data_IF_487574778949
#
_entry.id   IF_487574778949
#
_cell.length_a   1.000
_cell.length_b   1.000
_cell.length_c   1.000
_cell.angle_alpha   90.00
_cell.angle_beta   90.00
_cell.angle_gamma   90.00
#
_symmetry.space_group_name_H-M   'P 1'
#
loop_
_entity.id
_entity.type
_entity.pdbx_description
1 polymer ?
#
# COMPACT_ATOMS: atom_id res chain seq x y z
N UNK A 1 -35.87 74.65 0.40
CA UNK A 1 -34.33 74.22 0.12
C UNK A 1 -34.77 72.53 0.74
N UNK A 2 -34.58 72.03 -0.35
CA UNK A 2 -35.35 70.29 0.17
C UNK A 2 -33.66 69.72 -0.26
N UNK A 3 -33.89 68.69 0.85
CA UNK A 3 -32.21 68.05 0.83
C UNK A 3 -32.72 66.50 0.97
N UNK A 4 -32.82 65.84 -0.43
CA UNK A 4 -32.77 64.24 -0.77
C UNK A 4 -31.92 63.56 -0.04
N UNK A 5 -32.01 62.75 0.95
CA UNK A 5 -30.93 62.08 1.13
C UNK A 5 -31.14 60.58 0.58
N UNK A 6 -30.07 60.44 -0.43
CA UNK A 6 -30.38 59.24 -1.46
C UNK A 6 -29.46 58.21 -0.49
N UNK A 7 -30.07 56.92 0.06
CA UNK A 7 -29.62 55.88 0.95
C UNK A 7 -29.61 54.65 -0.30
N UNK A 8 -27.31 54.61 -0.60
CA UNK A 8 -27.25 53.46 -1.42
C UNK A 8 -27.19 52.45 -0.46
N UNK A 9 -28.15 51.45 -1.33
CA UNK A 9 -28.32 50.11 -0.12
C UNK A 9 -27.38 49.41 -0.85
N UNK A 10 -26.04 48.80 -0.13
CA UNK A 10 -25.51 48.01 -0.33
C UNK A 10 -25.85 46.34 -0.48
N UNK A 11 -25.85 46.31 -1.36
CA UNK A 11 -26.31 44.40 -1.84
C UNK A 11 -24.89 43.80 -1.69
N UNK A 12 -25.30 42.83 -0.12
CA UNK A 12 -24.00 41.69 -0.44
C UNK A 12 -24.39 40.89 -0.64
N UNK A 13 -23.55 40.17 -1.82
CA UNK A 13 -23.38 39.11 -2.03
C UNK A 13 -22.81 38.21 -1.42
N UNK A 14 -23.34 37.13 -0.87
CA UNK A 14 -22.99 36.05 -0.26
C UNK A 14 -23.08 34.98 -1.20
N UNK A 15 -21.76 34.28 -1.30
CA UNK A 15 -21.24 33.42 -2.46
C UNK A 15 -21.92 32.41 -1.69
N UNK A 16 -22.19 31.14 -2.61
CA UNK A 16 -22.09 29.68 -1.82
C UNK A 16 -20.47 29.12 -2.42
N UNK A 17 -20.44 28.93 -0.30
CA UNK A 17 -19.59 27.76 -0.24
C UNK A 17 -19.84 26.68 -0.99
N UNK A 18 -19.47 26.37 -2.19
CA UNK A 18 -18.97 24.68 -3.15
C UNK A 18 -17.94 23.84 -2.17
N UNK A 19 -18.81 23.39 -0.93
CA UNK A 19 -18.50 22.61 0.24
C UNK A 19 -17.78 21.52 -0.92
N UNK A 20 -16.30 21.10 -1.20
CA UNK A 20 -15.59 20.08 -1.57
C UNK A 20 -16.27 19.01 -0.55
N UNK A 21 -16.85 18.03 -0.89
CA UNK A 21 -16.71 16.31 -0.41
C UNK A 21 -15.89 15.83 -0.86
N UNK A 22 -15.67 15.78 0.22
CA UNK A 22 -14.24 14.81 0.35
C UNK A 22 -15.20 13.62 0.54
N UNK A 23 -14.29 12.68 -0.96
CA UNK A 23 -14.87 11.66 -1.21
C UNK A 23 -14.22 10.66 -0.27
N UNK A 24 -15.13 10.44 0.79
CA UNK A 24 -14.21 9.11 1.97
C UNK A 24 -14.44 8.34 0.71
N UNK A 25 -12.96 7.61 1.28
CA UNK A 25 -12.51 6.32 0.37
C UNK A 25 -13.09 5.55 1.08
N UNK A 26 -14.21 4.52 0.68
CA UNK A 26 -14.99 3.36 1.80
C UNK A 26 -13.71 2.68 1.52
N UNK A 27 -13.04 2.24 2.35
CA UNK A 27 -12.52 0.97 2.35
C UNK A 27 -13.20 -0.14 2.44
N UNK A 28 -13.07 -0.62 0.94
CA UNK A 28 -13.79 -1.63 0.59
C UNK A 28 -13.69 -2.98 1.63
N UNK A 29 -14.33 -3.36 2.07
CA UNK A 29 -13.61 -5.02 2.66
C UNK A 29 -12.67 -5.65 2.27
N UNK A 30 -11.64 -5.78 2.69
CA UNK A 30 -10.67 -7.18 2.87
C UNK A 30 -11.23 -8.09 2.31
N UNK A 31 -11.09 -8.77 1.20
CA UNK A 31 -11.38 -10.10 0.79
C UNK A 31 -10.25 -11.00 2.06
N UNK A 32 -10.74 -11.88 2.77
CA UNK A 32 -10.15 -12.93 3.02
C UNK A 32 -9.07 -13.77 2.42
N UNK A 33 -7.19 -14.24 3.26
CA UNK A 33 -6.91 -14.41 2.20
C UNK A 33 -6.74 -15.72 2.16
N UNK A 34 -7.25 -16.47 0.75
CA UNK A 34 -7.31 -17.50 0.28
C UNK A 34 -5.61 -18.61 0.55
N UNK A 35 -5.44 -18.94 1.50
CA UNK A 35 -3.68 -20.13 1.59
C UNK A 35 -4.06 -21.31 1.12
N UNK A 36 -3.33 -21.80 0.35
CA UNK A 36 -3.28 -23.30 -0.41
C UNK A 36 -1.93 -23.39 0.18
N UNK A 37 -1.41 -24.16 1.06
CA UNK A 37 -0.39 -24.80 1.28
C UNK A 37 0.69 -23.40 2.13
N UNK A 38 1.65 -23.10 0.22
CA UNK A 38 2.36 -22.12 1.48
C UNK A 38 2.10 -21.29 0.16
N UNK A 39 1.39 -20.75 -0.42
CA UNK A 39 0.67 -19.79 -1.42
C UNK A 39 -0.62 -19.40 -1.20
N UNK A 40 -1.30 -18.27 -2.04
CA UNK A 40 -2.05 -17.48 -2.28
C UNK A 40 -2.25 -17.47 -3.73
N UNK A 41 -3.24 -18.44 -4.25
CA UNK A 41 -2.78 -18.79 -5.61
C UNK A 41 -3.69 -17.57 -6.51
N UNK A 42 -5.27 -17.34 -5.93
CA UNK A 42 -6.02 -16.04 -6.91
C UNK A 42 -5.29 -14.87 -6.27
N UNK A 43 -5.38 -14.00 -7.16
CA UNK A 43 -4.87 -12.50 -6.78
C UNK A 43 -6.11 -11.87 -6.20
N UNK A 44 -5.73 -10.61 -5.43
CA UNK A 44 -6.24 -10.34 -4.89
C UNK A 44 -7.29 -9.12 -5.00
N UNK A 45 -7.13 -8.57 -6.24
CA UNK A 45 -7.29 -8.43 -7.24
C UNK A 45 -8.15 -8.60 -8.85
N UNK A 46 -8.75 -7.83 -9.29
CA UNK A 46 -9.30 -8.09 -10.60
C UNK A 46 -8.04 -7.51 -11.58
N UNK A 47 -7.83 -6.24 -11.07
CA UNK A 47 -6.76 -5.77 -11.97
C UNK A 47 -5.22 -6.08 -11.97
N UNK A 48 -4.87 -6.27 -12.83
CA UNK A 48 -3.65 -7.12 -13.02
C UNK A 48 -2.36 -6.10 -12.01
N UNK A 49 -1.38 -6.43 -11.76
CA UNK A 49 -0.40 -5.93 -10.62
C UNK A 49 0.74 -5.23 -11.74
N UNK A 50 1.47 -3.77 -11.25
CA UNK A 50 2.27 -3.18 -12.35
C UNK A 50 3.63 -3.18 -11.80
N UNK A 51 4.10 -3.67 -12.45
CA UNK A 51 6.01 -4.03 -12.10
C UNK A 51 6.24 -2.15 -11.84
N UNK A 52 5.98 -1.31 -12.24
CA UNK A 52 6.81 -0.12 -12.41
C UNK A 52 6.19 0.35 -10.52
N UNK A 53 4.90 0.29 -11.05
CA UNK A 53 4.26 0.75 -8.94
C UNK A 53 4.84 0.18 -8.61
N UNK A 54 4.84 -1.53 -8.18
CA UNK A 54 5.71 -2.25 -7.61
C UNK A 54 6.91 -2.19 -7.57
N UNK A 55 8.15 -1.57 -8.59
CA UNK A 55 8.76 -1.33 -8.01
C UNK A 55 9.54 0.08 -7.03
N UNK A 56 8.59 0.85 -7.35
CA UNK A 56 8.53 2.15 -6.86
C UNK A 56 8.17 2.27 -5.32
N UNK A 57 6.95 1.15 -4.58
CA UNK A 57 6.62 0.84 -3.50
C UNK A 57 7.77 0.08 -2.80
N UNK A 58 8.61 -0.86 -3.55
CA UNK A 58 9.47 -1.63 -2.47
C UNK A 58 10.54 -0.75 -2.49
N UNK A 59 11.10 0.44 -3.38
CA UNK A 59 12.05 1.12 -2.97
C UNK A 59 11.76 2.32 -2.11
N UNK A 60 10.14 2.87 -1.77
CA UNK A 60 9.73 3.40 -0.90
C UNK A 60 10.22 3.27 0.46
N UNK A 61 10.36 3.99 1.54
CA UNK A 61 10.94 3.84 2.57
C UNK A 61 10.07 4.49 3.65
N UNK A 62 8.35 4.95 3.18
CA UNK A 62 7.82 5.27 3.86
C UNK A 62 6.49 4.54 4.02
N UNK A 63 6.34 3.65 2.29
CA UNK A 63 5.17 2.65 1.97
C UNK A 63 5.73 0.88 2.24
N UNK A 64 6.71 0.72 1.27
CA UNK A 64 6.80 -0.70 1.43
C UNK A 64 7.89 -1.25 2.62
N UNK A 65 9.02 -0.33 3.08
CA UNK A 65 9.81 -0.38 3.92
C UNK A 65 10.72 -1.79 3.31
N UNK A 66 10.82 -2.44 2.31
CA UNK A 66 11.37 -3.35 2.06
C UNK A 66 12.91 -3.52 2.12
N UNK A 67 13.36 -2.39 1.63
CA UNK A 67 15.11 -1.98 1.60
C UNK A 67 15.56 -2.08 2.80
N UNK A 68 15.04 -1.58 4.28
CA UNK A 68 15.29 -1.19 5.40
C UNK A 68 16.00 -2.71 5.71
N UNK A 69 15.43 -3.72 5.14
CA UNK A 69 16.12 -5.45 5.33
C UNK A 69 16.50 -6.04 4.13
N UNK A 70 15.99 -5.61 3.20
CA UNK A 70 16.33 -6.39 1.82
C UNK A 70 17.48 -5.67 1.01
N UNK A 71 18.52 -6.27 0.13
CA UNK A 71 19.34 -6.15 -0.90
C UNK A 71 18.11 -6.00 -2.12
N UNK A 72 18.67 -5.92 -3.27
CA UNK A 72 17.79 -5.92 -4.70
C UNK A 72 18.28 -4.86 -5.34
N UNK A 73 17.77 -5.59 -6.94
CA UNK A 73 18.33 -4.90 -8.23
C UNK A 73 18.04 -3.33 -8.19
N UNK A 74 17.76 -2.08 -7.03
CA UNK A 74 17.41 -0.86 -7.35
C UNK A 74 18.68 0.15 -6.79
N UNK A 75 19.48 0.45 -7.31
CA UNK A 75 20.96 1.06 -7.68
C UNK A 75 20.87 2.47 -7.06
N UNK A 76 20.12 3.02 -7.22
CA UNK A 76 19.82 4.75 -7.00
C UNK A 76 19.18 4.41 -5.22
N UNK A 77 18.82 3.26 -4.78
CA UNK A 77 18.69 3.07 -3.19
C UNK A 77 20.20 2.74 -2.55
N UNK A 78 21.00 3.69 -2.75
CA UNK A 78 22.63 3.17 -1.89
C UNK A 78 22.36 2.82 -0.43
N UNK A 79 21.74 3.00 0.52
CA UNK A 79 21.45 2.36 1.79
C UNK A 79 20.44 1.15 1.89
N UNK A 80 20.91 0.09 1.32
CA UNK A 80 20.03 -1.20 1.19
C UNK A 80 20.20 -2.12 2.86
N UNK A 81 19.24 -3.04 3.05
CA UNK A 81 19.67 -3.93 4.12
C UNK A 81 19.91 -5.24 3.70
N UNK A 82 20.70 -5.81 4.75
CA UNK A 82 21.53 -6.82 4.72
C UNK A 82 20.79 -8.39 5.65
N UNK A 83 19.77 -7.87 6.48
CA UNK A 83 18.84 -9.08 7.33
C UNK A 83 18.20 -9.73 7.03
N UNK A 84 17.87 -9.86 5.18
CA UNK A 84 16.70 -10.67 4.87
C UNK A 84 17.50 -11.25 3.62
N UNK A 85 16.68 -11.86 2.18
CA UNK A 85 17.21 -12.22 1.65
C UNK A 85 17.50 -11.39 0.61
N UNK A 86 18.65 -10.80 -0.49
CA UNK A 86 18.25 -10.05 -1.50
C UNK A 86 17.31 -10.64 -2.51
N UNK A 87 16.66 -9.34 -2.90
CA UNK A 87 15.49 -9.97 -4.22
C UNK A 87 15.66 -10.31 -5.38
N UNK A 88 16.30 -10.25 -5.65
CA UNK A 88 17.43 -10.38 -7.17
C UNK A 88 17.28 -11.85 -7.02
N UNK A 89 16.77 -12.16 -8.22
CA UNK A 89 16.06 -13.84 -8.42
C UNK A 89 14.44 -13.74 -7.33
N UNK A 90 14.11 -13.37 -6.91
CA UNK A 90 12.85 -13.93 -6.57
C UNK A 90 12.09 -14.03 -7.18
N UNK A 91 11.64 -13.95 -8.36
CA UNK A 91 11.02 -13.93 -9.29
C UNK A 91 11.53 -15.60 -10.20
N UNK A 92 12.43 -16.29 -9.79
CA UNK A 92 12.89 -17.56 -10.32
C UNK A 92 13.02 -18.47 -9.29
N UNK A 93 12.67 -17.94 -7.95
CA UNK A 93 13.09 -18.85 -6.46
C UNK A 93 11.08 -19.32 -6.29
N UNK A 94 10.10 -17.95 -6.55
CA UNK A 94 8.87 -18.35 -6.23
C UNK A 94 8.20 -18.10 -7.09
N UNK A 95 6.94 -18.81 -7.20
CA UNK A 95 5.95 -18.68 -7.48
C UNK A 95 4.94 -17.24 -7.01
N UNK A 96 4.03 -17.14 -8.22
CA UNK A 96 3.25 -15.62 -7.95
C UNK A 96 2.51 -15.53 -7.16
N UNK A 97 1.62 -16.77 -6.30
CA UNK A 97 1.10 -17.31 -5.14
C UNK A 97 1.87 -17.18 -4.32
N UNK A 98 3.34 -17.97 -4.29
CA UNK A 98 4.39 -18.08 -3.11
C UNK A 98 4.70 -16.49 -2.58
N UNK A 99 5.03 -15.82 -3.44
CA UNK A 99 5.19 -14.37 -3.34
C UNK A 99 4.54 -13.34 -2.98
N UNK A 100 2.82 -13.84 -3.36
CA UNK A 100 2.02 -13.09 -2.83
C UNK A 100 1.67 -13.29 -0.96
N UNK A 101 1.50 -14.68 -0.83
CA UNK A 101 1.53 -15.04 0.47
C UNK A 101 2.61 -14.60 1.38
N UNK A 102 3.99 -14.58 0.55
CA UNK A 102 5.21 -14.03 1.42
C UNK A 102 5.35 -12.20 2.21
N UNK A 103 4.59 -11.92 0.59
CA UNK A 103 4.21 -10.07 1.18
C UNK A 103 3.11 -9.98 2.06
N UNK A 104 1.74 -10.82 1.80
CA UNK A 104 0.64 -10.38 2.59
C UNK A 104 0.70 -10.77 4.22
N UNK A 105 1.63 -12.23 4.52
CA UNK A 105 1.45 -12.42 5.61
C UNK A 105 2.73 -13.66 5.52
N UNK A 106 3.93 -12.94 5.89
CA UNK A 106 4.90 -14.09 6.02
C UNK A 106 4.93 -14.78 7.24
N UNK A 107 3.96 -14.66 8.66
CA UNK A 107 4.31 -15.35 9.78
C UNK A 107 3.45 -16.13 9.69
N UNK A 108 2.32 -16.46 7.72
CA UNK A 108 1.72 -17.99 8.18
C UNK A 108 2.44 -19.10 7.66
N UNK A 109 3.79 -18.39 6.85
CA UNK A 109 4.92 -19.41 7.12
C UNK A 109 6.11 -19.28 8.05
N UNK A 110 6.46 -18.70 8.63
CA UNK A 110 7.25 -18.45 9.82
C UNK A 110 6.56 -17.44 11.01
N UNK A 111 5.95 -18.04 12.18
CA UNK A 111 5.52 -17.25 13.18
C UNK A 111 7.00 -16.04 13.81
N UNK A 112 7.83 -17.24 13.55
CA UNK A 112 8.87 -15.70 14.09
C UNK A 112 9.44 -14.87 13.07
N UNK A 113 9.03 -14.90 12.02
CA UNK A 113 9.29 -13.70 10.61
C UNK A 113 9.47 -12.17 11.45
N UNK A 114 10.59 -11.05 10.88
CA UNK A 114 10.45 -10.33 11.21
C UNK A 114 9.87 -9.25 10.21
N UNK A 115 9.78 -9.68 9.08
CA UNK A 115 8.90 -9.22 8.13
C UNK A 115 7.30 -9.15 8.39
N UNK A 116 7.09 -7.81 8.28
CA UNK A 116 5.47 -7.42 8.52
C UNK A 116 4.35 -8.15 7.98
N UNK A 117 3.33 -8.15 8.29
CA UNK A 117 2.15 -8.62 7.41
C UNK A 117 1.78 -7.55 6.96
N UNK A 118 1.85 -7.21 5.64
CA UNK A 118 1.52 -6.18 4.81
C UNK A 118 0.01 -6.37 4.73
N UNK A 119 -0.90 -7.24 4.77
CA UNK A 119 -2.17 -6.94 4.10
C UNK A 119 -3.01 -7.15 5.54
N UNK A 120 -2.87 -8.08 6.45
CA UNK A 120 -3.70 -8.40 7.89
C UNK A 120 -4.18 -6.53 8.27
N UNK A 121 -5.38 -6.28 8.98
CA UNK A 121 -5.76 -5.45 9.60
C UNK A 121 -6.43 -5.34 11.02
N UNK A 122 -6.68 -6.88 11.25
CA UNK A 122 -7.00 -7.70 12.20
C UNK A 122 -6.24 -8.46 13.43
N UNK A 123 -6.16 -8.30 14.66
CA UNK A 123 -5.75 -9.45 15.34
C UNK A 123 -4.08 -8.73 15.67
N UNK A 124 -3.79 -7.01 15.04
CA UNK A 124 -2.99 -6.97 15.12
C UNK A 124 -2.28 -6.40 16.47
N UNK A 125 -1.00 -6.75 17.24
CA UNK A 125 -0.54 -6.61 18.61
C UNK A 125 0.64 -5.30 18.69
N UNK A 126 0.30 -4.46 19.57
CA UNK A 126 1.40 -3.38 19.33
C UNK A 126 1.50 -2.44 18.17
N UNK A 127 0.20 -1.87 17.68
CA UNK A 127 -0.15 -1.26 16.69
C UNK A 127 -0.67 -0.03 16.78
N UNK A 128 0.18 1.25 16.49
CA UNK A 128 -0.19 2.08 16.46
C UNK A 128 -1.41 2.92 16.21
N UNK A 129 -1.98 3.47 16.99
CA UNK A 129 -3.69 4.26 16.69
C UNK A 129 -4.16 4.33 15.51
N UNK A 130 -3.24 5.45 14.97
CA UNK A 130 -3.23 5.84 13.66
C UNK A 130 -3.24 4.46 12.67
N UNK A 131 -2.89 3.49 12.74
CA UNK A 131 -2.50 2.34 11.65
C UNK A 131 -3.77 1.15 12.20
N UNK A 132 -4.41 1.07 13.38
CA UNK A 132 -5.17 0.39 13.68
C UNK A 132 -6.69 -0.08 12.89
N UNK A 133 -6.80 -1.44 12.55
CA UNK A 133 -7.79 -1.62 11.67
C UNK A 133 -7.14 -0.96 10.10
N UNK A 134 -5.85 -1.08 9.85
CA UNK A 134 -5.92 -0.81 8.60
C UNK A 134 -4.93 -1.66 7.79
N UNK A 135 -4.45 -1.89 6.90
CA UNK A 135 -3.30 -2.73 6.29
C UNK A 135 -2.12 -1.94 5.83
N UNK A 136 -0.79 -2.48 6.03
CA UNK A 136 0.23 -1.84 5.64
C UNK A 136 0.37 -1.25 4.03
N UNK A 137 -0.61 -2.60 3.24
CA UNK A 137 -0.77 -2.21 2.29
C UNK A 137 -2.06 -2.54 1.61
N UNK A 138 -2.84 -2.32 0.61
CA UNK A 138 -3.96 -2.35 0.12
C UNK A 138 -3.69 -3.79 -1.29
N UNK A 139 -4.61 -4.47 -0.77
CA UNK A 139 -4.64 -5.56 -2.27
C UNK A 139 -4.14 -5.11 -3.74
N UNK A 140 -4.29 -4.15 -4.49
CA UNK A 140 -3.45 -3.61 -5.44
C UNK A 140 -2.00 -3.08 -5.35
N UNK A 141 -2.07 -2.57 -4.00
CA UNK A 141 -0.29 -2.54 -4.03
C UNK A 141 0.43 -3.73 -3.44
N UNK A 142 -0.27 -5.03 -3.07
CA UNK A 142 0.37 -6.45 -3.01
C UNK A 142 0.43 -7.15 -4.19
N UNK A 143 -0.28 -6.77 -5.03
CA UNK A 143 -0.37 -7.70 -6.69
C UNK A 143 0.66 -6.74 -7.51
N UNK A 144 0.86 -5.49 -7.21
CA UNK A 144 1.99 -4.14 -7.76
C UNK A 144 3.50 -4.96 -7.56
N UNK A 145 2.94 -5.03 -6.28
CA UNK A 145 4.93 -5.71 -5.69
C UNK A 145 5.19 -7.00 -6.37
N UNK A 146 4.36 -8.11 -6.48
CA UNK A 146 4.38 -9.34 -6.91
C UNK A 146 4.68 -9.05 -8.00
N UNK A 147 4.11 -8.10 -9.15
CA UNK A 147 4.47 -8.16 -10.34
C UNK A 147 5.79 -7.70 -10.70
N UNK A 148 6.47 -6.66 -9.99
CA UNK A 148 7.68 -6.56 -9.82
C UNK A 148 8.74 -7.72 -9.50
N UNK A 149 8.37 -8.12 -8.20
CA UNK A 149 9.25 -9.48 -7.53
C UNK A 149 9.72 -9.99 -9.01
N UNK A 150 8.40 -10.78 -9.60
CA UNK A 150 8.26 -11.55 -10.88
C UNK A 150 8.90 -11.37 -11.91
N UNK A 151 9.50 -9.73 -12.08
CA UNK A 151 10.31 -9.23 -13.09
C UNK A 151 11.88 -9.81 -12.83
N UNK A 152 12.06 -9.80 -11.58
CA UNK A 152 13.18 -10.25 -10.69
C UNK A 152 13.86 -11.68 -11.34
N UNK A 153 14.69 -11.66 -12.37
CA UNK A 153 15.07 -13.42 -12.64
C UNK A 153 16.33 -13.15 -13.32
N UNK A 154 17.00 -14.24 -12.74
CA UNK A 154 18.51 -14.60 -13.39
C UNK A 154 18.73 -15.16 -14.16
#
# INVERSE_FOLDING_TARGET
MNWQGAIAGAVMMVAPWTGFAQAQQQQQPQPPLQVVGDAIPQALTATPGDPARGRALVASRQLGLCLLCHSGPIPEERFQGNLAPDLAGAGSRWSEGQLRLRIADAQRLNRASMMPAYYPSEDLVRVGTAWQGKPIMNPQQIEDVVAFLRTLRN
#
